data_IF_693492137018
#
_entry.id   IF_693492137018
#
_cell.length_a   1.000
_cell.length_b   1.000
_cell.length_c   1.000
_cell.angle_alpha   90.00
_cell.angle_beta   90.00
_cell.angle_gamma   90.00
#
_symmetry.space_group_name_H-M   'P 1'
#
loop_
_entity.id
_entity.type
_entity.pdbx_description
1 polymer ?
#
# COMPACT_ATOMS: atom_id res chain seq x y z
N UNK A 1 -17.67 27.09 2.24
CA UNK A 1 -16.70 26.89 1.54
C UNK A 1 -15.49 27.75 2.68
N UNK A 2 -14.73 27.37 2.42
CA UNK A 2 -13.13 28.40 3.58
C UNK A 2 -12.57 29.22 2.16
N UNK A 3 -12.73 30.22 2.44
CA UNK A 3 -11.56 31.04 1.07
C UNK A 3 -9.84 30.24 1.28
N UNK A 4 -9.04 30.13 0.70
CA UNK A 4 -8.25 29.66 0.39
C UNK A 4 -7.53 31.14 1.51
N UNK A 5 -6.25 30.61 1.63
CA UNK A 5 -5.63 31.47 2.66
C UNK A 5 -4.66 32.33 1.13
N UNK A 6 -4.69 33.24 1.74
CA UNK A 6 -3.49 34.19 0.44
C UNK A 6 -2.12 33.26 0.75
N UNK A 7 -1.57 33.43 -0.50
CA UNK A 7 -0.03 33.09 -1.15
C UNK A 7 -0.09 31.28 -0.92
N UNK A 8 -1.33 30.80 -1.38
CA UNK A 8 -1.70 29.22 -1.66
C UNK A 8 -1.56 29.30 -3.17
N UNK A 9 -0.67 28.21 -3.05
CA UNK A 9 -0.52 28.16 -4.87
C UNK A 9 -0.30 26.08 -5.27
N UNK A 10 -1.53 25.43 -6.25
CA UNK A 10 -1.23 24.30 -6.20
C UNK A 10 -0.76 24.10 -7.30
N UNK A 11 0.23 23.33 -7.73
CA UNK A 11 1.34 23.20 -8.83
C UNK A 11 1.69 22.35 -9.19
N UNK A 12 1.30 21.94 -10.79
CA UNK A 12 1.76 20.74 -10.89
C UNK A 12 3.25 20.38 -10.89
N UNK A 13 3.46 18.96 -10.53
CA UNK A 13 5.04 18.91 -10.15
C UNK A 13 5.75 17.97 -11.25
N UNK A 14 6.09 18.60 -12.30
CA UNK A 14 7.07 18.07 -13.53
C UNK A 14 7.80 16.94 -12.45
N UNK A 15 7.99 15.45 -12.90
CA UNK A 15 8.74 14.68 -12.55
C UNK A 15 9.70 14.88 -13.35
N UNK A 16 11.62 14.95 -12.44
CA UNK A 16 12.53 14.86 -13.11
C UNK A 16 13.15 13.71 -13.93
N UNK A 17 13.74 13.52 -14.68
CA UNK A 17 14.37 11.90 -15.56
C UNK A 17 15.00 11.02 -14.41
N UNK A 18 15.78 11.82 -13.57
CA UNK A 18 16.21 10.91 -12.48
C UNK A 18 15.93 11.68 -10.98
N UNK A 19 16.33 11.60 -9.83
CA UNK A 19 16.25 11.55 -8.57
C UNK A 19 17.69 12.82 -8.10
N UNK A 20 18.57 12.71 -9.26
CA UNK A 20 19.85 13.30 -9.11
C UNK A 20 19.83 14.57 -10.39
N UNK A 21 18.91 14.81 -10.94
CA UNK A 21 18.80 15.55 -12.14
C UNK A 21 18.99 16.99 -11.64
N UNK A 22 19.58 18.15 -12.05
CA UNK A 22 19.67 19.61 -12.00
C UNK A 22 18.12 20.24 -11.89
N UNK A 23 16.65 19.82 -12.09
CA UNK A 23 15.58 20.25 -11.71
C UNK A 23 14.70 19.76 -11.01
N UNK A 24 15.40 18.30 -10.36
CA UNK A 24 14.97 17.48 -9.40
C UNK A 24 14.48 18.45 -7.92
N UNK A 25 14.64 19.48 -7.77
CA UNK A 25 14.69 20.28 -6.82
C UNK A 25 13.47 20.20 -5.74
N UNK A 26 12.29 20.43 -6.77
CA UNK A 26 10.67 20.32 -5.78
C UNK A 26 10.42 18.88 -5.51
N UNK A 27 10.82 18.26 -6.68
CA UNK A 27 10.77 16.90 -6.35
C UNK A 27 11.15 16.32 -5.12
N UNK A 28 12.20 16.06 -4.98
CA UNK A 28 13.16 16.11 -3.53
C UNK A 28 12.79 16.41 -2.56
N UNK A 29 11.98 17.86 -2.62
CA UNK A 29 11.54 18.62 -1.64
C UNK A 29 10.05 18.19 -1.19
N UNK A 30 9.06 17.57 -2.21
CA UNK A 30 8.14 16.91 -2.17
C UNK A 30 8.34 15.71 -1.30
N UNK A 31 9.43 14.79 -1.80
CA UNK A 31 9.37 13.93 -1.17
C UNK A 31 10.14 13.86 0.82
N UNK A 32 10.48 15.16 0.69
CA UNK A 32 11.16 15.08 2.40
C UNK A 32 9.94 15.56 2.73
N UNK A 33 8.74 16.48 2.11
CA UNK A 33 7.69 17.16 3.18
C UNK A 33 6.51 15.78 3.22
N UNK A 34 6.80 14.92 2.37
CA UNK A 34 6.13 13.34 2.58
C UNK A 34 6.16 13.00 3.38
N UNK A 35 8.05 12.35 3.88
CA UNK A 35 7.97 12.06 4.89
C UNK A 35 7.60 12.46 6.05
N UNK A 36 7.81 13.59 6.44
CA UNK A 36 7.85 14.27 7.83
C UNK A 36 5.83 14.10 7.71
N UNK A 37 4.98 14.27 6.69
CA UNK A 37 3.66 14.22 6.85
C UNK A 37 3.65 12.65 7.30
N UNK A 38 4.14 11.87 7.12
CA UNK A 38 4.08 10.46 7.25
C UNK A 38 4.14 10.11 8.87
N UNK A 39 5.21 10.61 9.08
CA UNK A 39 5.89 10.66 10.75
C UNK A 39 5.23 11.87 11.58
N UNK A 40 4.49 12.13 11.02
CA UNK A 40 3.46 13.45 12.07
C UNK A 40 2.31 12.50 12.28
N UNK A 41 2.04 11.57 11.31
CA UNK A 41 1.07 10.71 11.74
C UNK A 41 1.29 9.85 12.59
N UNK A 42 2.16 8.95 11.98
CA UNK A 42 2.38 7.35 12.46
C UNK A 42 3.23 7.74 13.97
N UNK A 43 3.86 8.82 14.09
CA UNK A 43 4.58 8.62 15.22
C UNK A 43 6.36 8.18 14.69
N UNK A 44 6.38 7.44 14.12
CA UNK A 44 7.76 6.52 13.19
C UNK A 44 7.60 6.97 11.65
N UNK A 45 8.96 6.51 11.16
CA UNK A 45 9.16 6.35 10.19
C UNK A 45 9.77 5.08 9.04
N UNK A 46 8.75 4.22 9.49
CA UNK A 46 8.66 2.77 8.73
C UNK A 46 8.02 3.18 7.33
N UNK A 47 7.88 4.26 6.96
CA UNK A 47 7.09 4.24 5.66
C UNK A 47 7.57 5.33 4.88
N UNK A 48 9.14 5.97 5.46
CA UNK A 48 9.94 6.93 4.70
C UNK A 48 10.25 6.16 3.58
N UNK A 49 10.33 6.90 2.08
CA UNK A 49 10.74 6.73 0.76
C UNK A 49 11.86 7.67 0.33
N UNK A 50 13.14 7.42 0.15
CA UNK A 50 13.93 7.94 -0.76
C UNK A 50 13.49 9.13 -1.97
N UNK A 51 13.92 9.89 -2.51
CA UNK A 51 13.82 10.18 -3.75
C UNK A 51 13.68 9.34 -4.97
N UNK A 52 15.12 8.58 -5.01
CA UNK A 52 15.41 7.18 -6.16
C UNK A 52 14.33 6.01 -5.60
N UNK A 53 13.84 5.70 -4.64
CA UNK A 53 12.55 4.83 -4.27
C UNK A 53 11.49 5.19 -4.77
N UNK A 54 10.85 6.48 -4.56
CA UNK A 54 9.86 7.52 -5.03
C UNK A 54 9.76 7.45 -6.47
N UNK A 55 10.26 8.25 -7.15
CA UNK A 55 10.40 8.39 -8.49
C UNK A 55 9.73 7.48 -9.97
N UNK A 56 10.33 6.11 -9.19
CA UNK A 56 9.66 4.86 -10.62
C UNK A 56 8.72 4.54 -10.09
N UNK A 57 7.55 5.29 -9.37
CA UNK A 57 6.48 4.96 -8.94
C UNK A 57 5.51 5.70 -9.89
N UNK A 58 5.94 6.88 -10.08
CA UNK A 58 5.11 8.05 -11.31
C UNK A 58 5.61 7.92 -12.54
N UNK A 59 6.45 7.14 -12.73
CA UNK A 59 7.02 6.56 -13.73
C UNK A 59 5.64 6.23 -15.00
N UNK A 60 5.44 7.57 -16.06
CA UNK A 60 4.31 6.55 -17.16
C UNK A 60 4.04 5.53 -17.63
N UNK A 61 3.41 4.97 -17.26
CA UNK A 61 2.83 3.05 -17.69
C UNK A 61 1.69 3.52 -18.31
N UNK A 62 1.11 2.37 -18.98
CA UNK A 62 0.17 1.97 -20.34
C UNK A 62 -1.56 2.01 -19.19
N UNK A 63 -1.25 1.15 -17.50
CA UNK A 63 -2.47 1.20 -17.06
C UNK A 63 -2.62 1.90 -15.98
N UNK A 64 -2.28 3.13 -15.77
CA UNK A 64 -2.49 4.38 -14.64
C UNK A 64 -2.20 5.94 -15.19
N UNK A 65 -2.81 6.18 -15.65
CA UNK A 65 -2.18 8.24 -15.19
C UNK A 65 -2.19 8.42 -14.11
N UNK A 66 -1.05 8.92 -13.56
CA UNK A 66 -0.67 9.57 -12.51
C UNK A 66 -0.42 10.75 -12.46
N UNK A 67 -1.22 11.87 -11.49
CA UNK A 67 -0.79 13.39 -11.50
C UNK A 67 -0.64 13.66 -10.21
N UNK A 68 0.78 14.47 -10.05
CA UNK A 68 0.69 15.04 -8.95
C UNK A 68 1.41 17.01 -9.26
N UNK A 69 0.74 17.12 -7.64
CA UNK A 69 0.79 18.60 -7.47
C UNK A 69 1.47 18.50 -6.02
N UNK A 70 2.40 19.84 -5.68
CA UNK A 70 2.94 20.58 -4.94
C UNK A 70 1.76 21.97 -4.22
N UNK A 71 2.03 21.51 -3.09
CA UNK A 71 0.83 22.35 -1.97
C UNK A 71 1.70 23.63 -1.20
N UNK A 72 1.89 24.33 -2.05
CA UNK A 72 3.08 26.12 -1.76
C UNK A 72 2.05 26.65 -1.26
N UNK A 73 2.65 27.39 0.11
CA UNK A 73 2.04 28.38 0.62
C UNK A 73 3.53 29.24 1.60
N UNK A 74 3.27 30.36 0.81
CA UNK A 74 4.07 31.39 1.18
C UNK A 74 5.36 31.06 0.67
N UNK A 75 5.50 30.57 -0.63
CA UNK A 75 6.92 30.07 -1.42
C UNK A 75 7.17 28.61 -0.69
N UNK A 76 7.12 28.03 0.03
CA UNK A 76 7.24 26.60 1.28
C UNK A 76 6.53 25.30 0.69
N UNK A 77 6.99 24.58 0.27
CA UNK A 77 5.67 23.62 -0.38
C UNK A 77 5.61 22.47 1.31
N UNK A 78 4.52 22.78 1.77
CA UNK A 78 3.47 22.48 2.89
C UNK A 78 2.95 20.74 2.93
N UNK A 79 2.97 20.68 1.56
CA UNK A 79 2.51 18.70 0.91
C UNK A 79 2.22 18.52 -0.39
N UNK A 80 1.56 17.65 -0.63
CA UNK A 80 1.37 17.14 -1.99
C UNK A 80 -0.55 16.61 -2.18
N UNK A 81 -0.68 16.50 -3.34
CA UNK A 81 -1.98 15.93 -4.28
C UNK A 81 -1.41 15.16 -5.17
N UNK A 82 -2.39 14.30 -5.04
CA UNK A 82 -1.90 12.65 -5.90
C UNK A 82 -3.39 12.76 -6.83
N UNK A 83 -3.43 12.17 -7.70
CA UNK A 83 -4.93 11.78 -8.31
C UNK A 83 -4.07 10.76 -9.69
N UNK A 84 -4.36 9.55 -9.39
CA UNK A 84 -4.43 8.38 -10.12
C UNK A 84 -5.16 7.78 -10.38
N UNK A 85 -5.53 7.60 -12.15
CA UNK A 85 -6.34 7.36 -12.96
C UNK A 85 -6.06 6.16 -14.05
N UNK A 86 -7.13 4.93 -13.25
CA UNK A 86 -6.92 3.79 -13.92
C UNK A 86 -7.03 3.73 -15.22
N UNK A 87 -6.49 3.03 -16.20
CA UNK A 87 -6.70 3.05 -17.84
C UNK A 87 -7.70 1.54 -17.96
N UNK A 88 -8.29 0.81 -17.17
CA UNK A 88 -8.87 -0.36 -17.33
C UNK A 88 -9.93 0.18 -17.88
N UNK A 89 -10.67 -0.72 -18.67
CA UNK A 89 -11.63 -0.29 -19.83
C UNK A 89 -13.07 -0.37 -18.71
N UNK A 90 -13.90 0.83 -18.93
CA UNK A 90 -15.01 0.61 -17.87
C UNK A 90 -14.61 1.60 -16.79
N UNK A 91 -13.24 1.44 -16.38
CA UNK A 91 -12.94 2.11 -14.67
C UNK A 91 -13.88 3.40 -14.62
N UNK A 92 -14.57 3.19 -13.63
CA UNK A 92 -14.80 4.63 -12.74
C UNK A 92 -14.48 5.18 -11.82
N UNK A 93 -13.25 4.60 -11.48
CA UNK A 93 -12.39 5.13 -10.05
C UNK A 93 -11.33 6.03 -9.95
N UNK A 94 -11.32 6.97 -9.34
CA UNK A 94 -10.07 7.77 -9.48
C UNK A 94 -9.56 7.50 -7.82
N UNK A 95 -8.19 6.68 -7.87
CA UNK A 95 -7.65 7.00 -6.41
C UNK A 95 -6.91 8.57 -6.15
N UNK A 96 -6.68 8.89 -4.93
CA UNK A 96 -7.07 10.19 -4.65
C UNK A 96 -5.65 10.39 -3.16
N UNK A 97 -4.96 11.48 -3.47
CA UNK A 97 -4.34 11.77 -1.78
C UNK A 97 -3.98 13.41 -1.74
N UNK A 98 -4.41 13.45 -0.44
CA UNK A 98 -4.21 14.75 0.08
C UNK A 98 -3.53 14.91 1.27
N UNK A 99 -1.90 15.18 1.00
CA UNK A 99 -1.12 14.82 2.15
C UNK A 99 -0.56 16.22 3.08
N UNK A 100 -0.99 16.78 4.32
CA UNK A 100 -0.45 18.61 4.25
C UNK A 100 0.63 17.98 5.88
N UNK A 101 1.62 18.93 6.09
CA UNK A 101 1.91 18.96 7.31
C UNK A 101 0.62 19.74 8.14
N UNK A 102 0.82 19.07 9.60
CA UNK A 102 0.50 19.12 10.62
C UNK A 102 0.06 20.62 10.49
N UNK A 103 0.86 21.58 10.78
CA UNK A 103 1.31 23.05 10.94
C UNK A 103 -0.10 23.79 9.89
N UNK A 104 -0.19 23.51 8.95
CA UNK A 104 -0.98 24.11 8.33
C UNK A 104 -2.59 23.20 8.07
N UNK A 105 -3.09 22.79 8.85
CA UNK A 105 -4.02 22.03 9.35
C UNK A 105 -5.23 23.77 9.28
N UNK A 106 -6.27 23.14 9.03
CA UNK A 106 -7.60 24.03 9.78
C UNK A 106 -7.66 25.26 9.26
N UNK A 107 -6.46 25.33 7.69
CA UNK A 107 -6.53 26.92 7.15
C UNK A 107 -7.47 26.58 5.95
N UNK A 108 -8.36 25.63 5.44
CA UNK A 108 -8.93 25.54 4.39
C UNK A 108 -8.36 25.02 3.02
N UNK A 109 -6.80 25.02 3.34
CA UNK A 109 -5.84 24.30 2.29
C UNK A 109 -6.27 22.80 1.54
N UNK A 110 -6.41 22.02 2.72
CA UNK A 110 -7.08 20.62 2.18
C UNK A 110 -8.30 20.79 1.10
N UNK A 111 -9.37 21.37 1.90
CA UNK A 111 -10.52 21.74 1.22
C UNK A 111 -10.53 22.05 -0.51
N UNK A 112 -9.71 23.21 -0.50
CA UNK A 112 -8.61 23.89 -2.11
C UNK A 112 -8.42 22.67 -2.78
N UNK A 113 -7.05 21.87 -2.05
CA UNK A 113 -6.58 20.46 -2.74
C UNK A 113 -7.51 19.94 -3.38
N UNK A 114 -9.07 19.21 -2.40
CA UNK A 114 -9.65 18.62 -2.61
C UNK A 114 -10.35 18.86 -3.95
N UNK A 115 -11.02 20.10 -4.52
CA UNK A 115 -11.63 20.81 -5.13
C UNK A 115 -10.56 20.14 -6.75
N UNK A 116 -9.49 20.66 -6.49
CA UNK A 116 -8.44 20.29 -7.55
C UNK A 116 -8.59 18.61 -8.05
N UNK A 117 -8.75 17.92 -6.69
CA UNK A 117 -9.11 16.34 -6.77
C UNK A 117 -10.10 16.05 -7.80
N UNK A 118 -11.50 16.49 -7.19
CA UNK A 118 -13.00 16.16 -7.73
C UNK A 118 -12.59 16.73 -9.63
N UNK A 119 -12.27 18.20 -9.68
CA UNK A 119 -11.56 18.80 -10.82
C UNK A 119 -11.70 17.51 -11.63
N UNK A 120 -9.99 17.04 -11.58
CA UNK A 120 -9.22 15.88 -12.37
C UNK A 120 -10.37 15.05 -12.51
N UNK A 121 -10.67 14.38 -11.42
CA UNK A 121 -11.71 13.28 -12.15
C UNK A 121 -12.58 13.76 -12.67
N UNK A 122 -13.36 14.75 -12.56
CA UNK A 122 -14.57 14.94 -13.38
C UNK A 122 -13.88 15.13 -15.00
N UNK A 123 -12.59 15.71 -15.37
CA UNK A 123 -12.14 16.05 -16.48
C UNK A 123 -12.06 14.47 -17.12
N UNK A 124 -11.30 13.37 -16.03
CA UNK A 124 -11.23 12.06 -16.95
C UNK A 124 -12.23 11.10 -16.58
N UNK A 125 -13.50 11.62 -16.78
CA UNK A 125 -14.89 11.23 -16.67
C UNK A 125 -15.02 10.06 -15.54
N UNK A 126 -14.27 9.98 -13.92
CA UNK A 126 -14.58 9.18 -12.79
C UNK A 126 -15.67 9.56 -12.03
N UNK A 127 -16.37 8.86 -11.81
CA UNK A 127 -17.65 8.93 -11.03
C UNK A 127 -17.24 8.30 -9.19
N UNK A 128 -16.38 7.88 -8.94
CA UNK A 128 -16.05 7.45 -8.12
C UNK A 128 -15.02 7.63 -7.51
N UNK A 129 -14.13 8.03 -5.88
CA UNK A 129 -13.60 8.56 -5.84
C UNK A 129 -12.73 7.69 -4.72
N UNK A 130 -12.17 7.26 -4.55
CA UNK A 130 -11.47 6.71 -3.35
C UNK A 130 -9.64 7.21 -2.51
N UNK A 131 -9.67 7.09 -1.80
CA UNK A 131 -8.63 7.15 -0.84
C UNK A 131 -8.24 6.74 0.73
N UNK A 132 -7.46 6.32 1.38
CA UNK A 132 -6.70 5.92 2.34
C UNK A 132 -6.13 6.63 3.13
N UNK A 133 -6.52 6.35 4.58
CA UNK A 133 -6.03 7.72 5.31
C UNK A 133 -5.65 6.70 6.83
N UNK A 134 -4.31 6.57 7.33
CA UNK A 134 -4.41 6.27 8.32
C UNK A 134 -4.69 7.19 9.95
N UNK A 135 -5.38 5.92 10.38
CA UNK A 135 -6.28 6.94 11.75
C UNK A 135 -5.11 6.70 13.06
N UNK A 136 -4.01 7.75 13.74
CA UNK A 136 -3.58 7.16 15.08
C UNK A 136 -4.72 6.80 16.18
N UNK A 137 -4.31 6.38 16.88
CA UNK A 137 -4.93 5.30 18.33
C UNK A 137 -5.17 7.55 19.10
N UNK A 138 -6.87 7.23 19.51
CA UNK A 138 -7.55 8.66 20.03
C UNK A 138 -8.63 8.32 21.01
N UNK A 139 -8.91 9.03 21.70
CA UNK A 139 -9.46 9.16 22.38
C UNK A 139 -11.61 9.48 22.25
N UNK A 140 -10.93 10.16 20.78
CA UNK A 140 -12.35 10.50 20.16
C UNK A 140 -13.44 9.48 19.79
N UNK A 141 -14.84 10.06 19.67
CA UNK A 141 -15.72 9.08 19.10
C UNK A 141 -15.05 8.25 18.27
N UNK A 142 -15.78 7.05 17.59
CA UNK A 142 -15.52 6.16 16.84
C UNK A 142 -16.24 6.01 15.97
N UNK A 143 -15.89 5.97 14.71
CA UNK A 143 -16.75 5.87 13.56
C UNK A 143 -16.75 4.01 13.65
N UNK A 144 -17.71 3.45 13.31
CA UNK A 144 -17.60 1.98 12.80
C UNK A 144 -17.79 1.70 11.38
N UNK A 145 -16.72 0.69 11.24
CA UNK A 145 -16.52 0.28 9.48
C UNK A 145 -18.11 -0.15 9.07
N UNK A 146 -18.76 -0.25 8.21
CA UNK A 146 -19.99 -0.73 7.60
C UNK A 146 -19.68 -2.16 7.37
N UNK A 147 -18.67 -2.75 7.42
CA UNK A 147 -18.41 -4.21 7.42
C UNK A 147 -18.00 -5.06 8.68
N UNK A 148 -18.68 -4.30 10.02
CA UNK A 148 -18.93 -4.90 10.97
C UNK A 148 -17.67 -5.12 11.80
N UNK A 149 -16.46 -4.75 11.11
CA UNK A 149 -14.65 -5.11 11.54
C UNK A 149 -14.28 -4.08 11.83
N UNK A 150 -13.82 -3.69 12.72
CA UNK A 150 -13.19 -2.53 13.06
C UNK A 150 -13.32 -0.98 13.15
N UNK A 151 -12.81 -0.04 13.25
CA UNK A 151 -13.70 1.20 13.48
C UNK A 151 -12.23 2.14 13.55
N UNK A 152 -12.68 3.60 13.16
CA UNK A 152 -11.26 3.91 13.07
C UNK A 152 -12.14 5.88 14.52
N UNK A 153 -11.28 6.83 14.90
CA UNK A 153 -11.55 7.54 15.40
C UNK A 153 -12.17 8.74 14.72
N UNK A 154 -12.65 9.90 14.85
CA UNK A 154 -13.55 10.30 14.26
C UNK A 154 -12.55 11.73 14.47
N UNK A 155 -11.45 11.75 14.03
CA UNK A 155 -9.99 12.64 13.84
C UNK A 155 -10.19 13.71 12.92
N UNK A 156 -8.99 14.48 12.97
CA UNK A 156 -8.98 15.73 11.64
C UNK A 156 -8.92 14.58 9.97
N UNK A 157 -8.59 13.83 9.71
CA UNK A 157 -8.65 12.90 8.83
C UNK A 157 -10.47 12.37 8.38
N UNK A 158 -10.81 11.71 9.55
CA UNK A 158 -12.25 11.34 9.16
C UNK A 158 -13.20 12.02 9.04
N UNK A 159 -13.16 13.43 9.65
CA UNK A 159 -13.93 14.89 9.44
C UNK A 159 -13.29 15.40 8.55
N UNK A 160 -12.31 14.96 8.08
CA UNK A 160 -12.18 15.92 6.48
C UNK A 160 -13.46 15.40 5.47
N UNK A 161 -13.13 13.59 4.97
CA UNK A 161 -13.62 12.96 4.53
C UNK A 161 -14.96 12.98 4.58
N UNK A 162 -15.94 12.99 5.54
CA UNK A 162 -17.05 13.32 5.97
C UNK A 162 -17.43 14.52 5.77
N UNK A 163 -16.72 16.19 5.77
CA UNK A 163 -17.34 16.80 5.38
C UNK A 163 -17.12 16.85 3.72
N UNK A 164 -16.33 16.50 3.29
CA UNK A 164 -16.64 16.18 1.72
C UNK A 164 -17.24 15.41 1.29
N UNK A 165 -18.39 14.46 1.91
CA UNK A 165 -18.99 13.53 1.28
C UNK A 165 -18.64 12.08 1.29
N UNK A 166 -17.33 11.63 1.52
CA UNK A 166 -16.94 10.78 1.72
C UNK A 166 -17.73 9.74 3.02
N UNK A 167 -17.96 8.76 2.58
CA UNK A 167 -17.79 7.76 3.44
C UNK A 167 -16.82 6.45 4.13
N UNK A 168 -17.02 6.02 4.88
CA UNK A 168 -16.38 4.93 5.35
C UNK A 168 -16.47 3.71 5.50
N UNK A 169 -16.01 2.91 4.16
CA UNK A 169 -16.25 1.71 3.60
C UNK A 169 -15.63 0.61 4.04
N UNK A 170 -14.19 0.71 4.42
CA UNK A 170 -13.35 -0.78 4.69
C UNK A 170 -12.58 -0.08 6.18
N UNK A 171 -11.78 -0.70 7.16
CA UNK A 171 -11.03 -0.45 8.12
C UNK A 171 -9.86 -1.41 8.04
N UNK A 172 -8.49 -1.14 7.99
CA UNK A 172 -7.43 -1.81 7.48
C UNK A 172 -6.85 -1.96 9.15
N UNK A 173 -6.12 -2.78 9.33
CA UNK A 173 -5.08 -2.86 10.03
C UNK A 173 -3.61 -2.98 9.77
N UNK A 174 -2.90 -1.96 10.14
CA UNK A 174 -1.50 -1.83 10.37
C UNK A 174 -1.06 -2.58 10.92
N UNK A 175 -0.38 -3.88 11.10
CA UNK A 175 0.63 -4.77 11.97
C UNK A 175 1.72 -4.25 11.65
N UNK A 176 2.45 -4.88 13.16
CA UNK A 176 4.35 -4.77 12.86
C UNK A 176 4.76 -5.66 13.73
N UNK A 177 5.48 -6.65 13.35
CA UNK A 177 6.20 -7.76 14.13
C UNK A 177 7.61 -7.52 14.30
N UNK A 178 8.24 -7.69 15.69
CA UNK A 178 9.53 -6.83 16.13
C UNK A 178 10.47 -8.07 15.08
N UNK A 179 11.68 -7.82 14.52
CA UNK A 179 12.22 -8.70 13.48
C UNK A 179 14.06 -8.66 15.28
N UNK A 180 14.15 -7.97 16.15
CA UNK A 180 14.96 -7.85 17.11
C UNK A 180 14.52 -8.42 18.18
N UNK A 181 13.22 -9.45 18.40
CA UNK A 181 12.86 -10.45 19.24
C UNK A 181 13.56 -11.64 19.08
N UNK A 182 14.44 -12.01 20.75
CA UNK A 182 15.28 -13.22 20.28
C UNK A 182 14.44 -14.46 20.10
N UNK A 183 13.54 -14.28 20.98
CA UNK A 183 12.20 -15.70 20.83
C UNK A 183 11.70 -15.84 19.55
N UNK A 184 11.36 -14.78 18.33
CA UNK A 184 11.45 -15.01 17.04
C UNK A 184 11.57 -16.19 16.27
N UNK A 185 12.62 -16.31 16.16
CA UNK A 185 13.68 -17.35 15.47
C UNK A 185 12.87 -19.20 15.49
N UNK A 186 13.25 -19.23 16.77
CA UNK A 186 12.31 -20.69 16.96
C UNK A 186 10.92 -20.50 17.30
N UNK A 187 10.17 -19.45 17.47
CA UNK A 187 8.63 -19.32 16.83
C UNK A 187 8.45 -19.87 15.68
N UNK A 188 9.03 -18.73 14.57
CA UNK A 188 8.87 -19.15 12.97
C UNK A 188 9.28 -20.57 13.04
N UNK A 189 10.26 -21.77 13.36
CA UNK A 189 10.01 -22.84 13.16
C UNK A 189 9.32 -23.49 13.38
N UNK A 190 8.63 -23.20 14.62
CA UNK A 190 8.00 -24.46 15.58
C UNK A 190 6.40 -24.13 14.17
N UNK A 191 6.19 -22.91 13.83
CA UNK A 191 5.14 -22.29 12.89
C UNK A 191 5.29 -22.87 11.67
N UNK A 192 6.23 -23.00 11.08
CA UNK A 192 6.98 -23.17 9.72
C UNK A 192 6.87 -24.90 10.08
N UNK A 193 7.30 -25.76 10.99
CA UNK A 193 7.42 -26.72 10.74
C UNK A 193 5.86 -28.09 10.89
N UNK A 194 5.12 -27.13 11.30
CA UNK A 194 3.01 -27.57 11.70
C UNK A 194 2.57 -27.06 10.22
N UNK A 195 2.98 -26.13 9.72
CA UNK A 195 2.90 -25.46 8.02
C UNK A 195 3.10 -26.59 7.42
N UNK A 196 4.46 -26.96 7.32
CA UNK A 196 4.92 -28.00 6.41
C UNK A 196 4.14 -29.49 6.41
N UNK A 197 4.15 -29.71 7.53
CA UNK A 197 2.87 -30.91 8.06
C UNK A 197 1.71 -31.11 7.32
N UNK A 198 1.48 -29.89 7.19
CA UNK A 198 -0.19 -29.78 6.72
C UNK A 198 -0.12 -29.19 5.00
N UNK A 199 0.77 -29.22 4.66
CA UNK A 199 0.84 -28.77 3.48
C UNK A 199 1.58 -30.20 2.35
N UNK A 200 1.12 -31.04 3.11
CA UNK A 200 1.68 -32.43 1.78
C UNK A 200 1.18 -32.53 0.68
N UNK A 201 1.84 -32.20 -0.43
CA UNK A 201 1.73 -32.14 -1.51
C UNK A 201 2.28 -30.90 -2.30
N UNK A 202 2.56 -30.07 -1.51
CA UNK A 202 3.33 -28.72 -1.78
C UNK A 202 4.62 -28.53 -1.20
N UNK A 203 5.27 -27.63 -2.34
CA UNK A 203 6.84 -27.38 -1.81
C UNK A 203 6.71 -25.88 -2.08
N UNK A 204 7.51 -25.76 -1.40
CA UNK A 204 8.72 -24.03 -1.31
C UNK A 204 9.18 -23.43 -2.07
N UNK A 205 8.72 -22.13 -2.79
CA UNK A 205 9.89 -22.01 -3.88
C UNK A 205 10.06 -20.51 -3.92
N UNK A 206 11.27 -20.24 -3.62
CA UNK A 206 11.65 -18.67 -3.52
C UNK A 206 12.88 -18.26 -4.61
N UNK A 207 12.97 -16.92 -4.49
CA UNK A 207 13.05 -15.92 -5.38
C UNK A 207 13.54 -14.82 -5.47
N UNK A 208 14.45 -13.28 -5.38
CA UNK A 208 14.70 -12.16 -5.37
C UNK A 208 13.98 -12.05 -7.07
N UNK A 209 13.67 -10.55 -7.17
CA UNK A 209 13.94 -9.92 -8.27
C UNK A 209 14.90 -10.50 -9.45
N UNK A 210 14.77 -10.16 -10.76
CA UNK A 210 13.86 -10.53 -11.35
C UNK A 210 13.24 -12.39 -11.29
N UNK A 211 11.87 -12.16 -11.49
CA UNK A 211 10.95 -13.67 -11.24
C UNK A 211 11.98 -14.79 -12.21
N UNK A 212 12.15 -15.68 -12.11
CA UNK A 212 12.97 -16.75 -12.96
C UNK A 212 11.71 -16.98 -14.08
N UNK A 213 12.20 -17.34 -15.29
CA UNK A 213 11.35 -17.72 -16.31
C UNK A 213 10.42 -18.56 -16.21
N UNK A 214 10.26 -19.65 -15.51
CA UNK A 214 9.53 -20.91 -14.80
C UNK A 214 8.57 -20.43 -14.01
N UNK A 215 9.09 -19.24 -13.40
CA UNK A 215 7.57 -18.67 -12.61
C UNK A 215 6.67 -17.51 -13.18
N UNK A 216 7.57 -17.38 -13.95
CA UNK A 216 6.81 -15.58 -14.46
C UNK A 216 5.45 -15.97 -14.62
N UNK A 217 4.98 -16.76 -15.71
CA UNK A 217 3.30 -17.07 -16.12
C UNK A 217 2.60 -17.27 -14.62
N UNK A 218 2.72 -18.50 -13.93
CA UNK A 218 2.01 -19.13 -12.72
C UNK A 218 2.22 -17.98 -11.70
N UNK A 219 3.38 -16.51 -11.28
CA UNK A 219 3.27 -15.76 -10.51
C UNK A 219 2.63 -14.38 -11.06
N UNK A 220 2.50 -14.66 -12.42
CA UNK A 220 1.80 -13.16 -13.23
C UNK A 220 0.02 -13.34 -13.03
N UNK A 221 -0.50 -15.35 -12.98
CA UNK A 221 -1.76 -15.62 -12.85
C UNK A 221 -1.68 -15.34 -11.81
N UNK A 222 -1.32 -15.22 -10.37
CA UNK A 222 -1.27 -15.25 -9.04
C UNK A 222 -1.63 -13.72 -8.88
N UNK A 223 -0.98 -12.65 -9.22
CA UNK A 223 -1.22 -11.06 -9.16
C UNK A 223 -2.76 -11.04 -9.71
N UNK A 224 -3.05 -11.63 -10.85
CA UNK A 224 -4.57 -11.00 -11.25
C UNK A 224 -5.74 -11.46 -10.36
N UNK A 225 -5.55 -12.55 -9.46
CA UNK A 225 -6.31 -12.99 -8.32
C UNK A 225 -6.68 -11.93 -7.36
N UNK A 226 -5.54 -11.39 -7.38
CA UNK A 226 -6.04 -10.45 -5.84
C UNK A 226 -6.90 -9.59 -6.37
N UNK A 227 -7.44 -8.99 -6.94
CA UNK A 227 -8.58 -7.91 -6.94
C UNK A 227 -10.01 -8.97 -6.75
N UNK A 228 -10.33 -10.17 -7.08
CA UNK A 228 -11.17 -10.85 -6.40
C UNK A 228 -11.06 -12.04 -5.47
N UNK A 229 -10.08 -12.36 -4.76
CA UNK A 229 -9.88 -12.67 -3.70
C UNK A 229 -9.54 -11.89 -2.30
N UNK A 230 -9.25 -10.83 -2.43
CA UNK A 230 -8.74 -10.07 -1.38
C UNK A 230 -10.22 -9.51 -1.00
N UNK A 231 -10.78 -8.94 0.47
CA UNK A 231 -12.03 -9.02 0.77
C UNK A 231 -11.61 -6.58 0.42
N UNK A 232 -12.88 -6.79 -0.48
CA UNK A 232 -12.91 -4.79 -0.93
C UNK A 232 -13.87 -3.91 0.09
N UNK A 233 -14.71 -4.89 0.54
CA UNK A 233 -15.96 -4.29 1.05
C UNK A 233 -16.60 -3.28 0.15
N UNK A 234 -16.95 -2.08 0.49
CA UNK A 234 -18.00 -0.99 -0.39
C UNK A 234 -16.87 -0.27 -1.71
N UNK A 235 -15.20 -0.38 -1.23
CA UNK A 235 -14.23 0.20 -2.37
C UNK A 235 -14.54 -1.15 -3.64
N UNK A 236 -14.37 0.13 -4.65
CA UNK A 236 -14.15 -0.54 -6.03
C UNK A 236 -12.79 -0.72 -6.59
N UNK A 237 -12.39 -1.87 -7.19
CA UNK A 237 -11.60 -2.07 -8.00
C UNK A 237 -11.09 -2.62 -9.18
N UNK A 238 -10.82 -2.20 -10.35
CA UNK A 238 -10.95 -2.66 -11.84
C UNK A 238 -9.92 -4.07 -11.89
N UNK A 239 -10.93 -5.27 -12.37
CA UNK A 239 -10.42 -6.37 -12.33
C UNK A 239 -9.04 -6.34 -13.69
N UNK A 240 -7.72 -6.68 -13.04
CA UNK A 240 -6.28 -6.52 -13.83
C UNK A 240 -6.05 -7.44 -14.27
N UNK A 241 -5.86 -7.49 -15.68
CA UNK A 241 -5.38 -8.23 -16.57
C UNK A 241 -3.50 -8.37 -16.03
N UNK A 242 -2.91 -9.81 -15.52
CA UNK A 242 -1.85 -9.75 -15.58
C UNK A 242 -1.23 -10.52 -16.25
N UNK A 243 0.03 -10.23 -17.50
CA UNK A 243 0.59 -10.88 -18.52
C UNK A 243 2.07 -10.97 -17.77
N UNK A 244 3.03 -11.63 -18.74
CA UNK A 244 4.21 -11.44 -18.11
C UNK A 244 4.86 -10.54 -18.58
N UNK A 245 4.51 -9.19 -19.20
CA UNK A 245 4.75 -7.78 -19.39
C UNK A 245 4.28 -6.96 -18.66
N UNK A 246 3.58 -7.09 -17.83
CA UNK A 246 3.12 -6.37 -16.26
C UNK A 246 3.75 -6.84 -15.10
N UNK A 247 3.91 -8.24 -15.70
CA UNK A 247 4.43 -8.68 -14.31
C UNK A 247 6.22 -8.08 -14.65
N UNK A 248 6.89 -7.79 -15.72
CA UNK A 248 8.11 -6.84 -15.76
C UNK A 248 8.20 -6.07 -15.89
N UNK A 249 7.45 -5.13 -15.91
CA UNK A 249 7.24 -3.68 -15.73
C UNK A 249 6.82 -3.08 -14.14
N UNK A 250 6.16 -4.33 -13.07
CA UNK A 250 5.63 -4.17 -11.27
C UNK A 250 7.07 -4.44 -11.67
N UNK A 251 8.22 -5.57 -11.67
CA UNK A 251 9.14 -5.76 -11.17
C UNK A 251 10.57 -4.63 -11.03
N UNK A 252 10.14 -3.94 -12.59
CA UNK A 252 11.20 -2.66 -12.90
C UNK A 252 10.82 -1.81 -11.65
N UNK A 253 9.77 -1.48 -11.56
CA UNK A 253 9.35 -0.82 -10.42
C UNK A 253 10.29 -0.74 -9.23
N UNK A 254 10.43 -2.03 -8.50
CA UNK A 254 11.29 -2.10 -7.05
C UNK A 254 12.80 -2.30 -7.75
N UNK A 255 12.91 -2.76 -8.58
CA UNK A 255 14.93 -2.95 -9.30
C UNK A 255 15.10 -1.50 -9.74
N UNK A 256 14.46 -0.52 -9.92
CA UNK A 256 15.25 0.97 -10.41
C UNK A 256 15.18 1.84 -9.15
N UNK A 257 13.98 1.70 -8.40
CA UNK A 257 13.72 2.26 -7.06
C UNK A 257 15.16 1.27 -6.51
N UNK A 258 16.11 0.13 -6.45
CA UNK A 258 17.13 -0.79 -5.47
C UNK A 258 16.44 -0.67 -4.37
N UNK A 259 14.56 -1.65 -4.53
CA UNK A 259 14.54 -2.03 -3.43
C UNK A 259 14.55 -3.80 -3.51
N UNK A 260 14.91 -4.45 -2.10
CA UNK A 260 14.94 -5.51 -2.39
C UNK A 260 13.26 -6.30 -2.44
N UNK A 261 13.01 -7.43 -2.66
CA UNK A 261 11.80 -8.10 -3.15
C UNK A 261 12.31 -9.54 -3.01
N UNK A 262 11.67 -10.46 -1.96
CA UNK A 262 11.92 -11.68 -1.90
C UNK A 262 10.43 -11.91 -2.40
N UNK A 263 10.43 -13.03 -3.44
CA UNK A 263 8.48 -13.48 -2.82
C UNK A 263 9.04 -14.85 -2.81
N UNK A 264 8.13 -15.47 -1.94
CA UNK A 264 8.32 -16.77 -1.07
C UNK A 264 7.00 -17.77 -1.91
N UNK A 265 6.84 -18.55 -2.54
CA UNK A 265 5.67 -19.04 -2.61
C UNK A 265 5.38 -20.76 -2.95
N UNK A 266 4.35 -21.38 -2.63
CA UNK A 266 4.23 -22.57 -2.40
C UNK A 266 3.62 -23.31 -4.11
N UNK A 267 4.27 -23.94 -4.51
CA UNK A 267 3.86 -24.92 -5.92
C UNK A 267 2.90 -26.12 -5.13
N UNK A 268 2.10 -26.55 -6.25
CA UNK A 268 1.29 -27.45 -5.79
C UNK A 268 2.53 -28.75 -6.85
N UNK A 269 2.87 -29.68 -6.12
CA UNK A 269 4.04 -30.74 -6.72
C UNK A 269 3.61 -31.16 -7.81
N UNK A 270 2.00 -31.53 -7.84
CA UNK A 270 1.51 -32.73 -9.16
C UNK A 270 0.99 -31.72 -10.26
N UNK A 271 0.49 -30.56 -10.45
CA UNK A 271 0.74 -29.61 -11.14
C UNK A 271 1.67 -28.76 -12.06
N UNK A 272 2.49 -28.44 -10.80
CA UNK A 272 3.47 -27.54 -10.74
C UNK A 272 2.91 -25.89 -10.80
N UNK A 273 1.42 -26.01 -10.50
CA UNK A 273 1.47 -24.50 -10.57
C UNK A 273 1.61 -23.50 -8.85
N UNK A 274 2.01 -22.63 -9.15
CA UNK A 274 2.02 -21.24 -8.11
C UNK A 274 0.90 -21.51 -7.55
N UNK A 275 0.53 -21.68 -6.07
CA UNK A 275 -0.92 -21.53 -5.92
C UNK A 275 -1.06 -20.60 -4.08
N UNK A 276 0.18 -19.96 -3.92
CA UNK A 276 0.07 -19.43 -3.01
C UNK A 276 1.05 -18.08 -2.78
N UNK A 277 1.62 -17.24 -2.76
CA UNK A 277 3.03 -16.30 -2.65
C UNK A 277 2.45 -15.23 -1.23
N UNK A 278 4.09 -14.81 -1.31
CA UNK A 278 4.25 -13.81 0.28
C UNK A 278 5.38 -12.80 -0.33
N UNK A 279 5.02 -11.63 -0.19
CA UNK A 279 6.24 -10.72 -0.83
C UNK A 279 6.50 -9.89 0.66
N UNK A 280 7.87 -10.01 0.72
CA UNK A 280 8.52 -8.93 1.47
C UNK A 280 9.91 -8.29 1.00
N UNK A 281 9.67 -6.74 0.87
CA UNK A 281 10.30 -5.62 0.41
C UNK A 281 11.01 -4.93 1.17
N UNK A 282 12.24 -4.18 1.05
CA UNK A 282 12.85 -3.10 1.60
C UNK A 282 13.59 -2.45 1.01
N UNK A 283 13.44 -1.42 1.29
CA UNK A 283 14.28 -0.46 0.76
C UNK A 283 16.05 -0.48 0.69
N UNK A 284 16.34 0.41 -0.15
CA UNK A 284 17.77 0.71 -0.27
C UNK A 284 18.41 0.57 0.87
N UNK A 285 18.09 1.48 2.25
CA UNK A 285 18.42 1.22 3.50
C UNK A 285 17.92 0.07 4.10
N UNK A 286 18.76 -1.11 4.09
CA UNK A 286 18.66 -2.25 4.77
C UNK A 286 18.49 -2.05 6.49
N UNK A 287 18.71 -0.88 6.93
CA UNK A 287 18.42 -0.88 8.30
C UNK A 287 17.11 -0.34 8.80
N UNK A 288 15.90 -0.04 7.59
CA UNK A 288 14.44 0.34 7.65
C UNK A 288 13.42 -0.74 7.64
N UNK A 289 12.42 -0.45 8.58
CA UNK A 289 11.78 -1.26 8.40
C UNK A 289 10.88 -1.93 6.94
N UNK A 290 11.16 -3.79 6.81
CA UNK A 290 10.77 -4.13 5.79
C UNK A 290 8.63 -4.34 5.81
N UNK A 291 8.74 -4.06 4.58
CA UNK A 291 6.97 -4.42 4.23
C UNK A 291 6.64 -5.98 3.63
N UNK A 292 5.46 -6.09 3.95
CA UNK A 292 5.31 -7.63 3.75
C UNK A 292 3.94 -7.18 2.98
N UNK A 293 4.31 -7.02 1.48
CA UNK A 293 3.08 -6.52 0.30
C UNK A 293 1.92 -8.00 0.18
N UNK A 294 1.86 -8.16 -0.80
CA UNK A 294 0.57 -8.86 -1.10
C UNK A 294 0.95 -10.41 -0.34
N UNK A 295 -0.27 -11.21 -0.26
CA UNK A 295 -0.29 -13.01 0.38
C UNK A 295 -1.44 -13.03 0.01
N UNK A 296 -1.36 -14.32 -0.94
CA UNK A 296 -2.70 -14.72 -1.87
C UNK A 296 -2.36 -16.41 -1.73
N UNK A 297 -3.49 -16.97 -1.25
CA UNK A 297 -3.76 -18.29 -1.26
C UNK A 297 -4.69 -18.66 -2.30
N UNK A 298 -4.98 -19.19 -3.23
CA UNK A 298 -6.05 -19.61 -4.25
C UNK A 298 -7.08 -20.32 -3.32
N UNK A 299 -8.55 -19.95 -3.58
CA UNK A 299 -9.23 -20.43 -2.95
C UNK A 299 -9.72 -22.36 -3.16
N UNK A 300 -9.27 -22.87 -4.15
CA UNK A 300 -8.93 -24.23 -4.33
C UNK A 300 -7.83 -25.06 -2.85
N UNK A 301 -7.19 -24.01 -2.92
CA UNK A 301 -5.89 -25.08 -2.11
C UNK A 301 -5.57 -24.04 -0.36
N UNK A 302 -6.92 -23.47 -0.23
CA UNK A 302 -7.21 -23.36 1.15
C UNK A 302 -7.20 -24.51 2.45
N UNK A 303 -6.92 -24.75 3.40
CA UNK A 303 -6.91 -25.48 3.99
C UNK A 303 -5.96 -26.14 4.75
N UNK A 304 -4.79 -25.70 3.79
CA UNK A 304 -3.59 -26.82 3.85
C UNK A 304 -2.75 -25.81 4.31
N UNK A 305 -2.57 -24.54 5.15
CA UNK A 305 -2.04 -23.86 5.74
C UNK A 305 -1.18 -23.52 4.83
N UNK A 306 -0.86 -23.13 3.73
CA UNK A 306 -0.02 -22.64 2.70
C UNK A 306 0.13 -21.00 2.83
N UNK A 307 -0.49 -20.16 3.18
CA UNK A 307 -0.68 -19.19 4.30
C UNK A 307 0.55 -18.51 5.19
N UNK A 308 0.23 -19.43 6.34
CA UNK A 308 1.66 -19.91 7.67
C UNK A 308 2.86 -20.35 6.80
N UNK A 309 2.85 -21.36 5.77
CA UNK A 309 3.69 -21.55 5.38
C UNK A 309 5.00 -20.67 4.67
N UNK A 310 3.96 -19.49 3.63
CA UNK A 310 4.72 -19.07 2.66
C UNK A 310 5.22 -17.83 3.57
N UNK A 311 4.43 -17.40 4.32
CA UNK A 311 4.72 -15.98 5.53
C UNK A 311 6.04 -16.71 6.50
N UNK A 312 6.48 -17.84 6.90
CA UNK A 312 7.00 -18.55 7.51
C UNK A 312 8.32 -18.39 7.18
N UNK A 313 8.46 -19.12 5.87
CA UNK A 313 9.43 -19.58 4.59
C UNK A 313 10.03 -18.26 4.46
N UNK A 314 9.07 -17.43 4.11
CA UNK A 314 9.53 -15.86 3.68
C UNK A 314 10.55 -15.18 4.89
N UNK A 315 9.53 -15.39 6.12
CA UNK A 315 10.20 -14.41 7.45
C UNK A 315 11.79 -15.14 7.82
N UNK A 316 11.95 -16.10 7.68
CA UNK A 316 12.78 -17.13 8.11
C UNK A 316 13.94 -16.65 7.09
N UNK A 317 13.97 -16.83 5.26
CA UNK A 317 14.86 -16.54 4.58
C UNK A 317 15.11 -15.37 4.91
N UNK A 318 14.37 -13.57 4.74
CA UNK A 318 14.31 -12.71 4.56
C UNK A 318 15.61 -12.50 5.76
N UNK A 319 16.13 -13.04 7.00
CA UNK A 319 17.13 -12.94 7.56
C UNK A 319 18.23 -12.57 7.39
N UNK A 320 18.43 -13.16 6.16
CA UNK A 320 19.58 -13.86 5.41
C UNK A 320 19.92 -12.34 4.08
N UNK A 321 18.68 -11.25 3.99
CA UNK A 321 18.41 -10.52 2.97
C UNK A 321 18.48 -9.56 3.09
N UNK A 322 17.57 -9.44 4.61
CA UNK A 322 17.57 -7.70 5.15
C UNK A 322 17.91 -8.15 7.00
N UNK A 323 19.35 -8.42 7.47
CA UNK A 323 19.64 -8.64 8.85
C UNK A 323 19.51 -8.10 9.94
N UNK A 324 19.32 -6.34 9.32
CA UNK A 324 19.25 -4.94 10.42
C UNK A 324 17.90 -4.35 10.37
N UNK A 325 16.92 -4.98 9.43
CA UNK A 325 15.50 -4.65 9.29
C UNK A 325 14.94 -4.53 10.87
N UNK A 326 14.38 -3.72 11.62
CA UNK A 326 14.41 -3.84 12.82
C UNK A 326 12.52 -4.74 13.09
N UNK A 327 11.68 -4.13 12.07
CA UNK A 327 10.08 -4.83 12.01
C UNK A 327 9.90 -5.11 10.23
N UNK A 328 9.08 -5.88 10.02
CA UNK A 328 7.90 -5.97 9.31
C UNK A 328 6.74 -5.53 9.44
N UNK A 329 6.36 -4.69 8.64
CA UNK A 329 4.95 -4.02 8.97
C UNK A 329 3.96 -4.47 7.11
N UNK A 330 2.64 -4.81 7.93
CA UNK A 330 2.11 -5.13 7.01
C UNK A 330 0.35 -4.09 7.10
N UNK A 331 -0.28 -4.63 6.38
CA UNK A 331 -1.87 -3.39 6.24
C UNK A 331 -2.92 -4.81 5.59
N UNK A 332 -3.72 -5.06 6.20
CA UNK A 332 -4.53 -6.19 6.22
C UNK A 332 -6.03 -5.49 6.52
N UNK A 333 -7.23 -5.59 5.79
CA UNK A 333 -8.56 -5.27 6.14
C UNK A 333 -8.71 -5.84 7.00
N UNK A 334 -10.01 -5.24 8.30
CA UNK A 334 -10.26 -5.82 9.50
C UNK A 334 -11.19 -7.35 9.55
N UNK A 335 -11.67 -7.25 8.33
CA UNK A 335 -12.84 -8.38 7.82
C UNK A 335 -11.91 -9.83 7.57
N UNK A 336 -10.69 -9.61 7.25
CA UNK A 336 -9.40 -10.12 6.61
C UNK A 336 -9.41 -11.58 7.79
N UNK A 337 -10.65 -11.79 8.32
CA UNK A 337 -9.75 -12.97 9.56
C UNK A 337 -8.83 -14.13 9.38
N UNK A 338 -9.13 -14.53 8.17
CA UNK A 338 -7.97 -15.51 8.38
C UNK A 338 -6.81 -15.44 7.88
N UNK A 339 -6.29 -14.36 7.24
CA UNK A 339 -4.93 -13.54 7.02
C UNK A 339 -4.45 -12.65 8.94
N UNK A 340 -5.11 -12.31 9.79
CA UNK A 340 -5.17 -11.58 10.58
C UNK A 340 -5.25 -12.82 11.59
N UNK A 341 -5.38 -13.74 11.65
CA UNK A 341 -5.12 -15.25 12.51
C UNK A 341 -3.91 -15.86 11.90
N UNK A 342 -2.93 -15.36 10.70
CA UNK A 342 -1.95 -16.17 10.51
C UNK A 342 -1.01 -15.02 10.91
N UNK A 343 -0.72 -13.77 10.68
CA UNK A 343 -0.47 -12.48 11.41
C UNK A 343 -0.44 -12.65 12.70
N UNK A 344 -1.43 -12.70 13.85
CA UNK A 344 -1.34 -12.80 15.12
C UNK A 344 -0.31 -13.82 15.38
N UNK A 345 -0.91 -15.38 14.57
CA UNK A 345 -0.27 -16.57 15.30
C UNK A 345 1.43 -16.24 15.33
N UNK A 346 2.22 -15.68 13.79
CA UNK A 346 2.90 -15.41 13.76
C UNK A 346 3.65 -14.19 14.76
N UNK A 347 3.10 -13.47 15.65
CA UNK A 347 3.44 -12.36 16.14
C UNK A 347 3.34 -10.56 15.95
N UNK A 348 2.42 -10.58 14.49
CA UNK A 348 2.16 -9.24 14.42
C UNK A 348 1.43 -8.68 15.28
N UNK A 349 1.50 -7.49 15.98
CA UNK A 349 0.68 -6.45 16.67
C UNK A 349 0.21 -5.28 15.77
N UNK A 350 -1.09 -4.95 16.15
CA UNK A 350 -1.56 -3.91 15.58
C UNK A 350 -1.02 -2.52 16.14
N UNK A 351 -0.11 -1.49 15.32
CA UNK A 351 0.26 -0.34 15.55
C UNK A 351 -0.91 0.64 15.02
N UNK A 352 -1.76 0.51 14.25
CA UNK A 352 -2.48 1.93 14.15
C UNK A 352 -3.78 1.10 12.99
N UNK A 353 -4.53 1.87 12.40
CA UNK A 353 -5.96 1.54 11.26
C UNK A 353 -5.78 2.49 10.58
N UNK A 354 -6.00 2.07 9.25
CA UNK A 354 -6.39 2.77 8.25
C UNK A 354 -7.78 2.73 7.72
N UNK A 355 -8.30 3.53 7.26
CA UNK A 355 -10.08 4.24 6.75
C UNK A 355 -9.94 3.99 5.42
N UNK A 356 -10.31 3.28 4.56
CA UNK A 356 -11.17 3.14 3.37
C UNK A 356 -11.68 3.93 3.27
N UNK A 357 -11.85 5.13 2.29
CA UNK A 357 -13.08 5.90 2.12
C UNK A 357 -13.60 6.25 0.47
N UNK A 358 -14.72 6.24 0.28
CA UNK A 358 -15.37 6.60 -0.87
C UNK A 358 -16.28 7.40 -1.02
N UNK A 359 -16.27 7.78 -2.11
CA UNK A 359 -17.26 8.94 -2.44
C UNK A 359 -17.63 8.46 -4.14
N UNK A 360 -18.94 8.41 -4.42
CA UNK A 360 -19.64 8.50 -4.97
C UNK A 360 -19.91 9.97 -6.03
N UNK A 361 -18.82 10.45 -7.01
CA UNK A 361 -19.41 11.55 -7.77
C UNK A 361 -21.12 11.38 -8.54
N UNK A 362 -21.91 12.89 -8.04
CA UNK A 362 -23.03 12.78 -9.04
C UNK A 362 -22.98 12.61 -10.41
N UNK A 363 -23.31 12.14 -11.37
CA UNK A 363 -23.39 12.74 -12.83
C UNK A 363 -23.58 13.91 -12.95
N UNK A 364 -22.12 14.62 -13.36
CA UNK A 364 -22.26 16.21 -13.69
C UNK A 364 -23.61 16.37 -14.76
N UNK A 365 -23.64 17.39 -14.92
CA UNK A 365 -24.66 18.24 -15.80
C UNK A 365 -24.11 18.71 -17.16
#
# INVERSE_FOLDING_TARGET
>A
MSTPPPGLELRPLPLPASADADDAGDFVEMVRVRNLVSTEISGHDDFHLTPHELLPAYAPGPHEHRMLWTVVLDGDIVGRIGVDIPLEEGSRVAYWLVELRRAVWGRGIGSAAYELVEHTARAHRRTVLQSWAQHPASDESRLPSPTGYGSVPRDHAARFYLRHGHSLEQVERVGALDLTDPGLPDHLDRLLQRATLAAEGYRVVQWELPTPPEFVDGYAWMKSRMVTDAPAAGLEFDEEAWDADRLRRHERFYLDARRRMLVTAAQHVDSGDIVAFNELVIGGDGTQATHQEDTLVLSEHRGHRLGMLVKCAALIAWRSVAPHSPRVVTINAEENRPMLDINEAIGFAPIAYEGGWKKVLSPGE
#
